data_IF_350593563508
#
_entry.id   IF_350593563508
#
_cell.length_a   1.000
_cell.length_b   1.000
_cell.length_c   1.000
_cell.angle_alpha   90.00
_cell.angle_beta   90.00
_cell.angle_gamma   90.00
#
_symmetry.space_group_name_H-M   'P 1'
#
loop_
_entity.id
_entity.type
_entity.pdbx_description
1 polymer ?
#
# COMPACT_ATOMS: atom_id res chain seq x y z
N UNK A 1 13.83 -10.71 -67.77
CA UNK A 1 14.63 -11.21 -66.79
C UNK A 1 15.34 -10.38 -66.12
N UNK A 2 14.63 -10.11 -64.91
CA UNK A 2 15.38 -9.90 -63.49
C UNK A 2 14.44 -10.40 -62.28
N UNK A 3 15.32 -11.05 -61.46
CA UNK A 3 14.78 -11.83 -59.92
C UNK A 3 15.03 -10.61 -59.35
N UNK A 4 13.94 -10.29 -58.42
CA UNK A 4 14.54 -10.19 -57.07
C UNK A 4 13.20 -10.60 -56.31
N UNK A 5 13.90 -11.58 -55.73
CA UNK A 5 13.36 -12.66 -54.25
C UNK A 5 13.03 -11.01 -53.11
N UNK A 6 12.19 -10.78 -52.42
CA UNK A 6 12.49 -10.75 -51.04
C UNK A 6 11.13 -11.17 -50.32
N UNK A 7 10.93 -12.52 -49.63
CA UNK A 7 11.70 -12.28 -48.34
C UNK A 7 10.30 -11.96 -47.41
N UNK A 8 9.88 -13.31 -46.85
CA UNK A 8 8.75 -13.00 -45.21
C UNK A 8 9.06 -12.15 -44.85
N UNK A 9 8.11 -11.65 -43.83
CA UNK A 9 8.56 -10.98 -42.29
C UNK A 9 7.12 -10.74 -42.18
N UNK A 10 6.96 -12.06 -41.36
CA UNK A 10 5.43 -12.00 -40.27
C UNK A 10 6.40 -11.30 -39.54
N UNK A 11 5.56 -10.77 -38.63
CA UNK A 11 5.43 -10.87 -36.77
C UNK A 11 5.30 -9.03 -36.52
N UNK A 12 3.78 -9.07 -36.32
CA UNK A 12 3.29 -7.71 -35.97
C UNK A 12 2.43 -7.66 -35.37
N UNK A 13 2.31 -8.85 -33.96
CA UNK A 13 1.61 -8.73 -33.01
C UNK A 13 1.84 -7.46 -31.72
N UNK A 14 1.02 -6.75 -32.20
CA UNK A 14 1.28 -5.30 -31.10
C UNK A 14 0.32 -6.04 -29.36
N UNK A 15 1.88 -6.38 -28.80
CA UNK A 15 1.41 -6.63 -27.40
C UNK A 15 0.95 -5.06 -26.52
N UNK A 16 -0.66 -5.03 -26.45
CA UNK A 16 -1.16 -3.80 -26.07
C UNK A 16 -1.27 -4.33 -24.97
N UNK A 17 -0.69 -4.26 -23.71
CA UNK A 17 -0.69 -4.31 -22.65
C UNK A 17 0.23 -2.75 -21.55
N UNK A 18 -0.08 -2.48 -21.83
CA UNK A 18 0.68 -0.78 -20.90
C UNK A 18 -0.01 0.33 -21.41
N UNK A 19 -1.26 0.50 -20.12
CA UNK A 19 -1.76 2.19 -20.15
C UNK A 19 -3.29 1.97 -19.71
N UNK A 20 -3.57 1.10 -18.91
CA UNK A 20 -4.64 1.54 -18.24
C UNK A 20 -4.57 2.43 -17.40
N UNK A 21 -4.77 3.99 -17.90
CA UNK A 21 -4.89 4.99 -17.45
C UNK A 21 -5.34 5.09 -16.54
N UNK A 22 -4.36 5.01 -15.16
CA UNK A 22 -4.77 5.60 -13.82
C UNK A 22 -5.02 6.80 -13.22
N UNK A 23 -6.93 7.28 -13.61
CA UNK A 23 -7.30 8.23 -13.52
C UNK A 23 -7.09 8.35 -12.30
N UNK A 24 -5.80 9.92 -11.86
CA UNK A 24 -6.07 10.42 -10.69
C UNK A 24 -5.66 10.30 -9.64
N UNK A 25 -4.58 10.76 -9.73
CA UNK A 25 -4.17 11.61 -8.14
C UNK A 25 -3.58 10.49 -6.57
N UNK A 26 -4.51 9.22 -6.75
CA UNK A 26 -4.40 8.65 -5.40
C UNK A 26 -2.87 8.78 -5.11
N UNK A 27 -2.69 8.97 -3.30
CA UNK A 27 -1.64 8.06 -3.08
C UNK A 27 -0.72 6.81 -3.35
N UNK A 28 -0.01 6.31 -3.27
CA UNK A 28 0.35 4.89 -3.83
C UNK A 28 1.82 4.53 -3.47
N UNK A 29 2.17 3.38 -4.04
CA UNK A 29 3.72 3.06 -4.00
C UNK A 29 4.26 3.60 -4.95
N UNK A 30 5.39 4.02 -5.23
CA UNK A 30 5.94 4.35 -6.61
C UNK A 30 6.21 2.79 -6.94
N UNK A 31 6.89 2.11 -6.48
CA UNK A 31 6.80 0.33 -7.27
C UNK A 31 6.03 -0.65 -6.37
N UNK A 32 4.57 -0.96 -7.34
CA UNK A 32 4.06 -1.25 -5.95
C UNK A 32 4.09 -3.04 -5.84
N UNK A 33 5.02 -3.44 -6.83
CA UNK A 33 5.01 -4.85 -6.71
C UNK A 33 6.46 -5.37 -6.67
N UNK A 34 7.34 -6.60 -6.13
CA UNK A 34 8.20 -7.09 -6.09
C UNK A 34 8.55 -8.91 -6.17
N UNK A 35 9.62 -9.24 -6.53
CA UNK A 35 9.48 -10.52 -6.37
C UNK A 35 9.94 -11.20 -5.33
N UNK A 36 9.69 -12.03 -4.44
CA UNK A 36 9.94 -12.17 -2.85
C UNK A 36 11.09 -12.41 -2.73
N UNK A 37 11.66 -11.87 -1.59
CA UNK A 37 12.85 -12.02 -1.17
C UNK A 37 13.75 -10.27 -1.68
N UNK A 38 13.02 -9.92 -2.74
CA UNK A 38 13.65 -8.55 -3.33
C UNK A 38 13.84 -7.67 -2.70
N UNK A 39 14.50 -6.69 -2.40
CA UNK A 39 14.72 -5.44 -0.84
C UNK A 39 15.03 -4.02 -1.82
N UNK A 40 14.30 -3.14 -2.03
CA UNK A 40 14.87 -1.48 -2.32
C UNK A 40 13.85 -0.57 -1.37
N UNK A 41 14.62 0.63 -2.10
CA UNK A 41 14.04 2.15 -1.29
C UNK A 41 12.30 2.01 -2.54
N UNK A 42 11.73 2.38 -1.85
CA UNK A 42 10.09 2.45 -2.35
C UNK A 42 9.45 4.08 -2.04
N UNK A 43 8.43 4.55 -2.87
CA UNK A 43 8.19 6.04 -1.86
C UNK A 43 7.02 5.81 -1.76
N UNK A 44 6.28 5.97 -0.78
CA UNK A 44 4.75 6.62 -0.70
C UNK A 44 4.46 8.48 -1.85
N UNK A 45 3.88 7.73 -2.85
CA UNK A 45 3.62 9.22 -3.62
C UNK A 45 2.56 9.86 -3.36
N UNK A 46 2.44 10.62 -2.97
CA UNK A 46 1.68 11.87 -2.45
C UNK A 46 1.15 12.69 -3.41
N UNK A 47 0.03 12.38 -4.57
CA UNK A 47 0.43 13.24 -6.10
C UNK A 47 -0.65 14.13 -5.73
N UNK A 48 -1.26 14.62 -4.98
CA UNK A 48 -2.02 15.64 -4.33
C UNK A 48 -2.23 16.32 -3.27
N UNK A 49 -2.86 17.54 -2.95
CA UNK A 49 -3.21 17.32 -1.77
C UNK A 49 -4.74 17.51 -1.81
N UNK A 50 -5.65 17.52 -0.68
CA UNK A 50 -6.83 17.70 -0.34
C UNK A 50 -7.60 18.55 -1.19
N UNK A 51 -7.05 19.97 -1.25
CA UNK A 51 -7.72 20.30 -2.85
C UNK A 51 -6.63 21.34 -3.21
N UNK A 52 -6.71 22.23 -4.67
CA UNK A 52 -5.60 23.22 -5.37
C UNK A 52 -4.54 23.97 -4.19
N UNK A 53 -5.78 24.89 -3.49
CA UNK A 53 -5.29 25.91 -2.43
C UNK A 53 -4.87 24.97 -0.64
N UNK A 54 -4.90 23.84 -0.26
CA UNK A 54 -4.92 23.27 0.92
C UNK A 54 -3.43 23.13 0.70
N UNK A 55 -2.40 22.42 2.27
CA UNK A 55 -1.04 22.13 1.53
C UNK A 55 -1.24 20.71 2.98
N UNK A 56 -0.87 19.57 1.57
CA UNK A 56 -0.38 18.05 2.92
C UNK A 56 0.27 18.60 3.86
N UNK A 57 -0.32 18.68 5.00
CA UNK A 57 0.65 18.90 6.21
C UNK A 57 1.49 17.68 6.83
N UNK A 58 1.08 16.45 6.46
CA UNK A 58 1.26 14.81 6.93
C UNK A 58 0.88 13.88 5.97
N UNK A 59 1.14 12.79 6.77
CA UNK A 59 0.43 11.51 6.21
C UNK A 59 1.25 10.29 6.84
N UNK A 60 -0.45 9.08 7.33
CA UNK A 60 0.19 8.53 8.24
C UNK A 60 -0.08 7.07 7.25
N UNK A 61 0.33 6.01 7.74
CA UNK A 61 0.86 4.86 6.78
C UNK A 61 0.75 3.63 7.68
N UNK A 62 0.24 2.53 7.35
CA UNK A 62 0.30 1.45 8.16
C UNK A 62 -0.18 0.21 7.20
N UNK A 63 0.93 -0.46 7.44
CA UNK A 63 0.73 -1.67 6.96
C UNK A 63 0.15 -2.78 7.51
N UNK A 64 -0.33 -3.74 6.83
CA UNK A 64 -0.71 -5.26 7.81
C UNK A 64 0.17 -5.86 8.64
N UNK A 65 0.05 -5.97 9.71
CA UNK A 65 0.93 -7.02 10.48
C UNK A 65 0.56 -8.28 10.48
N UNK A 66 -0.42 -8.74 9.95
CA UNK A 66 -0.84 -10.46 10.02
C UNK A 66 -1.85 -10.35 11.33
N UNK A 67 -1.56 -9.98 12.09
CA UNK A 67 -2.40 -10.03 13.32
C UNK A 67 -3.48 -10.10 13.31
N UNK A 68 -4.86 -10.57 13.36
CA UNK A 68 -6.42 -10.53 12.75
C UNK A 68 -6.57 -9.86 11.62
N UNK A 69 -5.54 -9.64 10.77
CA UNK A 69 -5.85 -9.55 9.67
C UNK A 69 -6.82 -10.48 8.79
N UNK A 70 -7.71 -9.67 7.47
CA UNK A 70 -8.59 -10.53 6.73
C UNK A 70 -7.06 -11.11 5.65
N UNK A 71 -7.51 -12.45 5.42
CA UNK A 71 -6.77 -13.11 4.47
C UNK A 71 -7.73 -13.64 3.71
N UNK A 72 -7.57 -13.39 1.91
CA UNK A 72 -8.18 -14.03 0.98
C UNK A 72 -7.79 -14.77 0.49
N UNK A 73 -7.77 -15.60 -0.52
CA UNK A 73 -7.18 -17.03 -1.17
C UNK A 73 -8.13 -17.22 -2.77
N UNK A 74 -7.82 -16.32 -3.48
CA UNK A 74 -9.11 -16.43 -4.55
C UNK A 74 -10.10 -15.45 -4.47
N UNK A 75 -10.13 -14.16 -3.47
CA UNK A 75 -11.16 -14.00 -3.23
C UNK A 75 -12.18 -14.37 -2.24
N UNK A 76 -11.71 -15.78 -1.87
CA UNK A 76 -12.36 -16.29 -0.28
C UNK A 76 -12.05 -16.48 1.00
N UNK A 77 -12.46 -15.83 1.48
CA UNK A 77 -11.70 -15.71 3.27
C UNK A 77 -10.83 -17.23 3.74
N UNK A 78 -9.85 -17.04 3.77
CA UNK A 78 -9.42 -17.98 4.90
C UNK A 78 -9.54 -17.63 5.96
N UNK A 79 -9.59 -18.54 7.18
CA UNK A 79 -9.73 -19.16 8.17
C UNK A 79 -8.03 -19.08 9.05
N UNK A 80 -6.90 -19.23 8.32
CA UNK A 80 -5.46 -19.16 9.12
C UNK A 80 -5.18 -17.96 9.16
N UNK A 81 -3.76 -17.95 9.39
CA UNK A 81 -2.61 -17.06 9.43
C UNK A 81 -2.30 -16.61 8.34
N UNK A 82 -1.37 -15.87 7.94
CA UNK A 82 -0.20 -14.95 6.60
C UNK A 82 0.81 -15.71 6.75
N UNK A 83 1.24 -16.45 7.57
CA UNK A 83 2.27 -17.40 8.03
C UNK A 83 1.86 -18.51 7.26
N UNK A 84 0.56 -18.93 6.80
CA UNK A 84 0.65 -20.08 5.92
C UNK A 84 0.76 -19.41 4.72
N UNK A 85 1.27 -18.74 3.90
CA UNK A 85 2.29 -17.89 2.70
C UNK A 85 3.17 -17.14 2.91
N UNK A 86 2.99 -16.57 3.71
CA UNK A 86 4.55 -15.90 3.78
C UNK A 86 5.15 -16.03 5.36
N UNK A 87 6.65 -16.35 4.69
CA UNK A 87 7.78 -16.11 5.76
C UNK A 87 8.62 -15.00 6.26
N UNK A 88 8.79 -14.73 7.42
CA UNK A 88 9.72 -13.51 7.91
C UNK A 88 8.89 -12.15 7.20
N UNK A 89 7.57 -12.13 7.35
CA UNK A 89 6.72 -11.24 7.20
C UNK A 89 7.04 -9.62 8.06
N UNK A 90 6.97 -10.05 9.23
CA UNK A 90 7.61 -9.00 10.55
C UNK A 90 8.94 -8.07 9.67
N UNK A 91 8.78 -6.91 10.24
CA UNK A 91 9.65 -5.75 10.41
C UNK A 91 10.26 -5.69 8.38
N UNK A 92 9.12 -5.85 7.69
CA UNK A 92 9.80 -5.66 6.03
C UNK A 92 9.67 -4.28 5.69
N UNK A 93 8.58 -3.49 6.42
CA UNK A 93 8.93 -1.82 5.94
C UNK A 93 9.78 -1.28 6.90
N UNK A 94 10.63 -0.30 6.47
CA UNK A 94 11.52 0.84 7.45
C UNK A 94 11.68 2.00 6.75
N UNK A 95 11.58 3.29 7.65
CA UNK A 95 11.67 4.59 7.21
C UNK A 95 12.69 4.91 6.64
N UNK A 96 12.64 5.86 5.71
CA UNK A 96 14.16 6.53 5.41
C UNK A 96 14.23 7.79 5.78
N UNK A 97 15.24 7.76 6.84
CA UNK A 97 14.86 9.54 7.31
C UNK A 97 15.24 10.54 6.02
N UNK A 98 14.47 11.09 5.63
CA UNK A 98 13.98 12.33 4.83
C UNK A 98 13.08 13.04 5.21
N UNK A 99 13.47 14.59 5.57
CA UNK A 99 13.06 16.07 6.05
C UNK A 99 12.37 17.00 5.04
N UNK A 100 12.70 16.51 3.48
CA UNK A 100 12.44 17.43 2.43
C UNK A 100 11.50 17.75 2.45
N UNK A 101 10.27 17.70 2.83
CA UNK A 101 8.50 17.84 2.66
C UNK A 101 8.02 17.94 4.37
N UNK A 102 8.50 17.03 5.01
CA UNK A 102 7.95 17.35 6.15
C UNK A 102 9.07 17.42 7.39
N UNK A 103 8.45 18.10 8.37
CA UNK A 103 9.77 18.44 9.36
C UNK A 103 9.88 17.22 10.92
N UNK A 104 8.83 16.18 10.76
CA UNK A 104 8.93 15.71 11.63
C UNK A 104 8.36 13.91 11.05
N UNK A 105 8.96 12.87 11.64
CA UNK A 105 8.66 12.02 11.14
C UNK A 105 9.11 10.50 12.04
N UNK A 106 8.24 9.22 12.31
CA UNK A 106 9.07 8.34 13.31
C UNK A 106 7.86 7.19 12.36
N UNK A 107 8.84 6.30 12.89
CA UNK A 107 8.33 4.41 12.90
C UNK A 107 6.95 4.35 13.69
N UNK A 108 6.03 3.18 13.47
CA UNK A 108 5.24 2.80 14.09
C UNK A 108 5.46 1.38 14.92
N UNK A 109 5.19 1.28 15.52
CA UNK A 109 5.75 -0.43 15.85
C UNK A 109 4.79 -0.97 17.03
N UNK A 110 4.48 -2.33 16.93
CA UNK A 110 4.05 -3.38 17.34
C UNK A 110 4.31 -3.31 19.05
N UNK A 111 4.11 -3.53 19.31
CA UNK A 111 3.82 -4.73 20.88
C UNK A 111 5.32 -5.41 20.82
N UNK A 112 5.83 -6.01 19.58
CA UNK A 112 6.90 -6.83 19.57
C UNK A 112 8.03 -6.02 18.93
N UNK A 113 8.12 -4.87 18.62
CA UNK A 113 8.87 -3.47 18.23
C UNK A 113 9.12 -3.63 16.58
N UNK A 114 8.26 -4.65 15.86
CA UNK A 114 7.93 -4.60 14.36
C UNK A 114 7.80 -2.89 13.67
N UNK A 115 8.01 -2.72 12.90
CA UNK A 115 7.73 -2.02 12.53
C UNK A 115 6.34 -1.96 11.53
N UNK A 116 5.37 -1.22 11.33
CA UNK A 116 3.51 -1.57 11.45
C UNK A 116 3.72 -0.32 10.37
N UNK A 117 4.32 0.63 10.26
CA UNK A 117 3.94 1.91 9.61
C UNK A 117 4.74 2.85 9.89
N UNK A 118 4.49 4.17 9.78
CA UNK A 118 5.57 5.43 10.23
C UNK A 118 4.32 6.83 9.91
N UNK A 119 5.07 7.69 10.01
CA UNK A 119 4.08 8.82 9.85
C UNK A 119 5.21 9.99 9.09
N UNK A 120 4.92 11.03 8.61
CA UNK A 120 5.65 11.91 8.75
C UNK A 120 5.07 13.34 8.24
N UNK A 121 5.31 14.65 9.11
CA UNK A 121 4.35 15.91 8.97
C UNK A 121 4.99 17.10 9.66
N UNK A 122 4.21 17.93 9.76
CA UNK A 122 4.96 19.34 10.55
C UNK A 122 5.61 20.33 9.09
N UNK A 123 5.96 21.53 9.28
CA UNK A 123 6.81 22.46 9.06
C UNK A 123 5.43 22.91 8.11
N UNK A 124 6.22 23.37 6.55
CA UNK A 124 4.99 24.51 5.90
C UNK A 124 4.37 23.00 4.98
N UNK A 125 4.56 22.07 4.57
CA UNK A 125 3.65 20.82 3.79
C UNK A 125 4.12 20.63 2.69
N UNK A 126 3.25 20.18 1.74
CA UNK A 126 3.52 19.85 0.99
C UNK A 126 2.38 21.01 0.07
N UNK A 127 2.61 21.69 -0.84
CA UNK A 127 1.93 22.64 -2.01
C UNK A 127 1.17 21.95 -2.23
N UNK A 128 -0.12 22.44 -2.70
CA UNK A 128 -1.55 21.74 -3.54
C UNK A 128 -1.29 21.35 -4.64
N UNK A 129 -0.16 22.04 -5.40
CA UNK A 129 0.33 21.88 -6.81
C UNK A 129 1.73 21.02 -6.88
N UNK A 130 1.95 20.41 -5.66
CA UNK A 130 2.99 19.48 -6.16
C UNK A 130 2.94 18.09 -5.70
N UNK A 131 3.27 17.68 -5.84
CA UNK A 131 3.71 15.93 -5.07
C UNK A 131 4.91 15.68 -4.26
N UNK A 132 4.73 14.54 -3.86
CA UNK A 132 5.97 14.20 -2.74
C UNK A 132 5.86 12.57 -2.69
N UNK A 133 7.62 12.10 -2.61
CA UNK A 133 7.83 10.67 -2.46
C UNK A 133 8.40 10.58 -0.85
N UNK A 134 7.97 10.41 -0.16
CA UNK A 134 8.49 9.75 1.13
C UNK A 134 8.97 8.25 0.97
N UNK A 135 10.59 8.26 1.18
CA UNK A 135 11.34 7.21 0.71
C UNK A 135 11.03 6.04 2.33
N UNK A 136 11.26 4.91 1.59
CA UNK A 136 10.85 4.17 2.92
C UNK A 136 11.88 2.54 2.43
N UNK A 137 12.54 2.06 2.79
CA UNK A 137 12.87 0.48 2.76
C UNK A 137 11.79 -0.36 2.50
N UNK A 138 11.64 -1.39 1.53
CA UNK A 138 11.04 -2.21 1.72
C UNK A 138 11.47 -3.74 0.95
N UNK A 139 11.10 -4.63 1.59
CA UNK A 139 11.48 -5.73 1.31
C UNK A 139 10.26 -6.45 1.31
N UNK A 140 10.32 -7.60 0.12
CA UNK A 140 9.13 -8.30 -0.25
C UNK A 140 9.56 -9.61 0.52
N UNK A 141 8.50 -9.98 1.21
CA UNK A 141 8.49 -11.31 2.18
C UNK A 141 8.59 -12.12 1.45
N UNK A 142 9.18 -13.67 1.71
CA UNK A 142 9.16 -15.17 1.12
C UNK A 142 7.78 -15.59 1.19
N UNK A 143 7.64 -16.01 0.14
CA UNK A 143 6.65 -16.76 0.55
C UNK A 143 6.98 -18.69 0.63
N UNK A 144 5.61 -18.82 1.16
CA UNK A 144 5.79 -19.97 2.29
C UNK A 144 5.83 -21.06 1.39
N UNK A 145 7.26 -21.87 1.34
CA UNK A 145 7.71 -22.62 -0.18
C UNK A 145 6.35 -23.71 0.38
N UNK A 146 5.92 -24.33 1.01
CA UNK A 146 5.08 -25.74 1.19
C UNK A 146 3.69 -25.15 0.51
N UNK A 147 3.44 -23.34 0.78
CA UNK A 147 1.56 -23.16 0.28
C UNK A 147 1.75 -22.56 -1.72
N UNK A 148 0.22 -22.67 -1.83
CA UNK A 148 0.13 -22.68 -3.17
C UNK A 148 0.29 -20.70 -3.77
N UNK A 149 0.65 -20.07 -2.44
CA UNK A 149 0.52 -18.74 -3.30
C UNK A 149 1.48 -18.39 -4.57
N UNK A 150 0.92 -18.26 -5.29
CA UNK A 150 1.43 -17.87 -6.87
C UNK A 150 1.92 -16.23 -6.16
N UNK A 151 0.97 -14.88 -5.58
CA UNK A 151 1.29 -13.85 -5.37
C UNK A 151 0.63 -14.01 -3.56
N UNK A 152 0.83 -12.48 -3.27
CA UNK A 152 0.31 -12.13 -2.01
C UNK A 152 -0.04 -10.20 -2.14
N UNK A 153 -0.77 -9.81 -2.04
CA UNK A 153 -0.96 -8.47 -2.37
C UNK A 153 -1.48 -8.31 -0.76
N UNK A 154 -0.91 -7.31 -0.52
CA UNK A 154 -0.51 -6.43 0.51
C UNK A 154 -1.30 -5.24 0.43
N UNK A 155 -2.75 -5.12 1.25
CA UNK A 155 -3.02 -3.55 1.23
C UNK A 155 -2.76 -2.67 2.50
N UNK A 156 -2.14 -1.85 1.68
CA UNK A 156 -1.79 -0.87 2.89
C UNK A 156 -2.61 1.16 3.11
N UNK A 157 -3.01 0.81 4.47
CA UNK A 157 -3.97 1.76 4.48
C UNK A 157 -2.96 3.25 4.69
N UNK A 158 -3.26 4.30 4.28
CA UNK A 158 -2.71 5.72 4.13
C UNK A 158 -3.93 7.12 4.44
N UNK A 159 -3.64 7.77 4.80
CA UNK A 159 -4.10 8.72 5.29
C UNK A 159 -2.91 10.40 5.04
N UNK A 160 -3.57 10.76 4.39
CA UNK A 160 -3.22 12.34 3.72
C UNK A 160 -3.51 13.40 4.41
N UNK A 161 -2.73 14.26 5.51
CA UNK A 161 -3.65 15.21 6.65
C UNK A 161 -3.31 16.48 5.96
N UNK A 162 -4.33 17.31 5.70
CA UNK A 162 -4.20 18.53 5.07
C UNK A 162 -4.76 19.52 6.54
N UNK A 163 -5.62 19.29 7.27
CA UNK A 163 -5.76 19.89 8.27
C UNK A 163 -5.82 19.00 9.64
N UNK A 164 -5.13 19.39 10.77
CA UNK A 164 -5.59 19.18 12.06
C UNK A 164 -6.65 19.05 12.83
N UNK A 165 -7.87 17.55 12.40
CA UNK A 165 -9.05 17.64 13.15
C UNK A 165 -9.61 16.59 13.83
N UNK A 166 -10.18 16.29 13.92
CA UNK A 166 -11.21 14.96 14.97
C UNK A 166 -11.91 14.52 14.06
N UNK A 167 -11.87 13.04 14.14
CA UNK A 167 -12.67 12.09 12.92
C UNK A 167 -13.78 12.59 12.73
N UNK A 168 -14.82 13.52 13.49
CA UNK A 168 -16.14 13.90 13.16
C UNK A 168 -16.11 15.16 11.93
N UNK A 169 -14.52 15.22 11.60
CA UNK A 169 -14.03 16.37 10.81
C UNK A 169 -13.28 15.83 9.39
N UNK A 170 -13.53 14.69 9.29
CA UNK A 170 -12.78 14.26 8.11
C UNK A 170 -13.91 14.27 6.86
N UNK A 171 -13.12 14.74 5.42
CA UNK A 171 -14.12 14.94 4.46
C UNK A 171 -13.05 15.48 3.37
N UNK A 172 -13.75 16.01 2.56
CA UNK A 172 -13.26 16.38 1.41
C UNK A 172 -11.94 18.35 1.98
N UNK A 173 -10.77 18.40 1.42
CA UNK A 173 -10.05 19.36 2.14
C UNK A 173 -9.49 19.03 3.58
N UNK A 174 -9.79 18.09 4.26
CA UNK A 174 -9.44 18.14 5.82
C UNK A 174 -8.52 16.59 5.56
N UNK A 175 -9.34 15.82 5.04
CA UNK A 175 -8.07 14.53 4.81
C UNK A 175 -8.26 13.66 3.61
N UNK A 176 -7.18 13.20 2.43
CA UNK A 176 -7.43 12.12 1.81
C UNK A 176 -7.39 10.44 2.41
N UNK A 177 -8.37 9.83 2.43
CA UNK A 177 -8.62 8.58 3.22
C UNK A 177 -8.23 7.44 1.91
N UNK A 178 -7.10 6.90 1.95
CA UNK A 178 -6.76 5.89 0.82
C UNK A 178 -6.46 4.79 1.57
N UNK A 179 -7.81 4.36 2.51
CA UNK A 179 -8.00 3.33 3.41
C UNK A 179 -9.47 2.60 3.20
N UNK A 180 -9.00 1.27 3.29
CA UNK A 180 -10.63 0.30 3.16
C UNK A 180 -11.78 1.12 3.29
N UNK A 181 -13.05 0.58 2.45
CA UNK A 181 -13.97 0.80 2.55
C UNK A 181 -14.82 -0.36 3.93
N UNK A 182 -15.84 -0.18 4.76
CA UNK A 182 -16.13 -0.86 5.68
C UNK A 182 -15.30 -1.85 6.73
N UNK A 183 -14.11 -1.38 6.90
CA UNK A 183 -13.51 -1.84 8.02
C UNK A 183 -14.02 -1.85 9.35
N UNK A 184 -14.90 -1.18 9.50
CA UNK A 184 -15.64 -0.76 10.79
C UNK A 184 -14.66 -0.05 11.96
N UNK A 185 -14.05 1.24 10.93
CA UNK A 185 -13.00 2.11 11.87
C UNK A 185 -13.82 3.56 11.57
N UNK A 186 -13.35 4.71 12.28
CA UNK A 186 -13.43 5.78 11.92
C UNK A 186 -12.35 6.34 10.47
N UNK A 187 -11.78 5.26 10.05
CA UNK A 187 -11.12 5.85 8.73
C UNK A 187 -11.30 5.21 7.66
N UNK A 188 -12.76 4.65 7.76
CA UNK A 188 -13.47 3.68 6.67
C UNK A 188 -14.04 4.62 5.54
N UNK A 189 -13.01 4.51 4.34
CA UNK A 189 -13.12 5.87 3.36
C UNK A 189 -14.81 6.04 2.73
N UNK A 190 -15.58 4.77 2.84
CA UNK A 190 -17.44 4.81 3.01
C UNK A 190 -17.84 6.03 3.46
N UNK A 191 -17.49 6.28 5.13
CA UNK A 191 -18.20 7.39 5.78
C UNK A 191 -17.45 8.50 5.18
N UNK A 192 -16.85 8.69 4.62
CA UNK A 192 -16.30 10.11 4.30
C UNK A 192 -16.39 10.69 2.86
N UNK A 193 -15.98 10.04 1.94
CA UNK A 193 -16.25 9.67 0.53
C UNK A 193 -17.15 8.81 -0.06
N UNK A 194 -17.49 9.04 -1.26
CA UNK A 194 -18.56 8.13 -2.40
C UNK A 194 -17.47 7.15 -2.36
N UNK A 195 -17.97 5.62 -2.68
CA UNK A 195 -17.49 4.91 -2.94
C UNK A 195 -17.90 3.63 -4.31
N UNK A 196 -18.03 3.34 -5.23
CA UNK A 196 -19.15 2.36 -5.39
C UNK A 196 -19.10 1.30 -5.19
N UNK A 197 -20.75 1.08 -4.83
CA UNK A 197 -20.62 -0.49 -4.53
C UNK A 197 -19.95 -1.92 -5.22
N UNK A 198 -19.25 -2.26 -4.06
CA UNK A 198 -18.64 -3.81 -4.48
C UNK A 198 -17.49 -3.12 -4.83
N UNK A 199 -16.63 -2.05 -5.04
CA UNK A 199 -15.65 -1.52 -4.98
C UNK A 199 -15.14 -1.00 -3.75
N UNK A 200 -13.66 -1.08 -3.83
CA UNK A 200 -12.45 -0.95 -2.69
C UNK A 200 -11.39 -0.28 -3.20
N UNK A 201 -11.43 1.06 -4.02
CA UNK A 201 -10.61 1.08 -4.43
C UNK A 201 -9.55 2.41 -3.54
N UNK A 202 -9.83 2.57 -2.48
CA UNK A 202 -9.06 3.54 -1.33
C UNK A 202 -7.60 2.80 -1.26
N UNK A 203 -7.12 1.69 -0.66
CA UNK A 203 -6.34 1.23 -0.18
C UNK A 203 -4.76 1.48 -1.40
N UNK A 204 -4.11 1.56 -0.76
CA UNK A 204 -2.67 1.11 -1.51
C UNK A 204 -2.13 -0.06 -1.61
N UNK A 205 -1.66 -0.86 -2.71
CA UNK A 205 -1.17 -2.10 -2.44
C UNK A 205 0.00 -2.39 -3.00
N UNK A 206 1.04 -3.33 -2.41
CA UNK A 206 1.74 -4.25 -2.83
C UNK A 206 1.64 -5.39 -3.10
N UNK A 207 2.34 -6.05 -4.05
CA UNK A 207 2.11 -7.49 -4.30
C UNK A 207 3.41 -8.30 -4.55
N UNK A 208 4.04 -9.14 -3.63
CA UNK A 208 5.09 -9.85 -3.78
C UNK A 208 4.56 -10.88 -4.93
N UNK A 209 5.64 -11.40 -6.12
CA UNK A 209 5.42 -12.65 -6.52
C UNK A 209 6.12 -13.51 -6.52
N UNK A 210 5.82 -14.76 -6.30
CA UNK A 210 7.02 -15.80 -5.91
C UNK A 210 7.95 -15.76 -7.29
N UNK A 211 9.26 -16.30 -6.59
CA UNK A 211 10.33 -16.95 -7.48
C UNK A 211 9.97 -18.30 -8.27
N UNK A 212 9.62 -18.19 -8.69
CA UNK A 212 9.20 -19.57 -9.51
C UNK A 212 10.82 -20.10 -10.02
N UNK A 213 11.79 -19.48 -10.37
CA UNK A 213 12.98 -20.13 -10.59
C UNK A 213 13.65 -21.25 -8.90
N UNK A 214 13.19 -20.14 -7.83
CA UNK A 214 14.06 -20.93 -6.56
C UNK A 214 13.07 -21.07 -5.31
N UNK A 215 11.76 -21.09 -5.69
CA UNK A 215 11.15 -21.45 -4.93
C UNK A 215 9.56 -21.87 -6.12
N UNK A 216 10.02 -22.64 -6.34
CA UNK A 216 8.91 -23.14 -7.33
C UNK A 216 7.27 -23.34 -6.64
N UNK A 217 6.09 -23.43 -7.26
CA UNK A 217 5.20 -23.76 -6.84
C UNK A 217 5.04 -25.26 -6.58
N UNK A 218 4.68 -25.68 -5.10
CA UNK A 218 4.38 -27.84 -5.52
C UNK A 218 3.53 -27.93 -6.31
N UNK A 219 3.99 -29.63 -6.59
CA UNK A 219 3.44 -30.38 -8.19
C UNK A 219 1.56 -29.88 -8.03
N UNK A 220 1.09 -30.17 -6.91
CA UNK A 220 -0.30 -30.06 -6.90
C UNK A 220 -1.34 -28.46 -6.68
N UNK A 221 -0.07 -27.91 -6.75
CA UNK A 221 -1.08 -26.48 -6.80
C UNK A 221 -1.13 -25.79 -8.27
N UNK A 222 -1.13 -26.69 -9.25
CA UNK A 222 -1.37 -25.87 -10.59
C UNK A 222 -0.68 -24.37 -11.31
N UNK A 223 -1.36 -23.38 -11.58
CA UNK A 223 -0.87 -21.97 -11.82
C UNK A 223 -0.78 -21.76 -10.30
N UNK A 224 -0.81 -22.12 -9.15
CA UNK A 224 -0.85 -21.53 -7.54
C UNK A 224 -2.11 -20.54 -7.18
N UNK A 225 -2.11 -20.22 -6.52
CA UNK A 225 -3.37 -18.71 -5.98
C UNK A 225 -3.15 -17.45 -5.66
N UNK A 226 -4.07 -16.71 -5.96
CA UNK A 226 -3.40 -15.63 -5.30
C UNK A 226 -4.15 -14.77 -4.14
N UNK A 227 -2.93 -14.75 -2.84
CA UNK A 227 -3.67 -14.32 -1.70
C UNK A 227 -3.74 -12.98 -1.24
N UNK A 228 -4.74 -12.53 -0.89
CA UNK A 228 -4.66 -10.89 -0.32
C UNK A 228 -4.81 -10.80 1.13
N UNK A 229 -4.27 -9.42 1.83
CA UNK A 229 -4.19 -9.89 2.81
C UNK A 229 -4.75 -7.56 3.76
N UNK A 230 -5.31 -7.97 4.26
CA UNK A 230 -6.55 -6.35 4.61
C UNK A 230 -5.78 -6.52 5.74
N UNK A 231 -5.90 -5.14 6.63
CA UNK A 231 -5.57 -5.20 8.11
C UNK A 231 -6.42 -5.09 8.71
N UNK A 232 -6.09 -5.22 10.38
CA UNK A 232 -7.39 -5.17 10.87
C UNK A 232 -8.04 -4.30 11.58
N UNK A 233 -9.44 -3.91 12.18
CA UNK A 233 -9.81 -2.73 12.38
C UNK A 233 -9.10 -1.86 13.87
N UNK A 234 -8.79 -3.24 14.62
CA UNK A 234 -8.03 -3.13 16.02
C UNK A 234 -6.45 -2.44 15.90
N UNK A 235 -6.09 -3.36 14.28
CA UNK A 235 -4.88 -2.42 14.04
C UNK A 235 -4.99 -0.97 13.68
N UNK A 236 -5.84 -0.81 12.87
CA UNK A 236 -6.17 0.57 12.09
C UNK A 236 -6.73 1.32 13.72
N UNK A 237 -7.23 1.44 14.17
CA UNK A 237 -7.65 2.20 15.09
C UNK A 237 -6.40 2.35 16.23
N UNK A 238 -5.52 1.71 16.25
CA UNK A 238 -3.92 1.64 16.93
C UNK A 238 -3.25 2.23 16.19
N UNK A 239 -3.16 1.82 15.38
CA UNK A 239 -1.73 2.52 14.37
C UNK A 239 -2.07 3.70 13.52
N UNK A 240 -3.57 4.24 13.18
CA UNK A 240 -3.38 5.03 11.92
C UNK A 240 -2.92 6.43 12.80
N UNK A 241 -3.56 6.42 13.90
CA UNK A 241 -3.52 7.92 14.69
C UNK A 241 -1.89 8.35 14.81
N UNK A 242 -1.64 9.76 14.55
CA UNK A 242 -0.29 10.17 14.62
C UNK A 242 0.27 10.44 16.26
N UNK A 243 1.37 9.49 16.76
CA UNK A 243 1.49 10.04 18.14
C UNK A 243 2.78 11.02 18.23
N UNK A 244 3.01 12.43 18.83
CA UNK A 244 4.09 12.67 19.00
C UNK A 244 4.71 12.99 20.09
N UNK A 245 6.09 12.85 20.51
CA UNK A 245 6.64 11.97 21.99
C UNK A 245 5.54 11.99 23.01
N UNK A 246 4.84 10.86 22.77
CA UNK A 246 3.75 10.25 23.39
C UNK A 246 2.20 10.94 23.38
N UNK A 247 1.95 11.82 22.69
CA UNK A 247 0.67 12.58 22.95
C UNK A 247 0.13 12.40 21.26
N UNK A 248 -1.15 12.09 21.42
CA UNK A 248 -1.91 11.59 20.05
C UNK A 248 -2.26 13.11 19.10
N UNK A 249 -1.71 13.40 18.29
CA UNK A 249 -1.58 14.83 17.89
C UNK A 249 -2.65 14.59 16.35
N UNK A 250 -3.10 13.58 15.87
CA UNK A 250 -4.06 14.13 14.87
C UNK A 250 -4.30 12.26 15.12
N UNK A 251 -6.20 11.92 14.56
CA UNK A 251 -6.71 13.01 14.84
C UNK A 251 -6.78 13.22 15.99
N UNK A 252 -7.26 14.58 16.05
CA UNK A 252 -7.91 14.87 17.51
C UNK A 252 -8.72 14.69 17.93
N UNK A 253 -8.24 13.89 19.95
CA UNK A 253 -8.84 13.04 20.41
C UNK A 253 -10.63 13.56 21.05
#
# INVERSE_FOLDING_TARGET
MHKKSILAGIVAGLMVAGAAQNTFAHTRLNVPTATEGERAINHIMIGHSCNETTHTIGTSVVFPSGVGSTILVDGVQHSGSITDFLTNYGNNASLFYDRSAFDYMDEKTDANGNVVGFWAGGGSGMPGNLSVALPFRLTAASIEPSSCAASVKIYISIVDICEITGVNYFGEGTVELWTHAGLGTPYDRDLHFAVDAGTDPGPASFTINRDLANNPLPEDCGEGVAVEMKPSAAQINRDMPIKFNGQQVWPLP
#
